data_IF_950067163607
#
_entry.id   IF_950067163607
#
_cell.length_a   1.000
_cell.length_b   1.000
_cell.length_c   1.000
_cell.angle_alpha   90.00
_cell.angle_beta   90.00
_cell.angle_gamma   90.00
#
_symmetry.space_group_name_H-M   'P 1'
#
loop_
_entity.id
_entity.type
_entity.pdbx_description
1 polymer ?
#
# COMPACT_ATOMS: atom_id res chain seq x y z
N UNK A 1 -5.64 -19.33 -12.20
CA UNK A 1 -5.44 -18.98 -10.77
C UNK A 1 -5.85 -17.04 -11.24
N UNK A 2 -6.96 -16.68 -10.44
CA UNK A 2 -6.84 -15.06 -10.45
C UNK A 2 -6.17 -13.97 -9.64
N UNK A 3 -5.33 -13.59 -10.29
CA UNK A 3 -4.54 -12.58 -9.20
C UNK A 3 -5.12 -11.97 -8.37
N UNK A 4 -4.96 -12.13 -7.03
CA UNK A 4 -5.79 -11.17 -5.85
C UNK A 4 -5.54 -9.67 -6.16
N UNK A 5 -6.60 -8.75 -6.41
CA UNK A 5 -6.72 -7.39 -6.07
C UNK A 5 -6.16 -6.56 -4.96
N UNK A 6 -5.03 -6.01 -5.44
CA UNK A 6 -4.15 -5.31 -4.25
C UNK A 6 -4.27 -3.97 -4.74
N UNK A 7 -3.55 -2.95 -3.51
CA UNK A 7 -3.61 -1.64 -3.26
C UNK A 7 -2.77 -1.31 -4.07
N UNK A 8 -2.35 -0.13 -4.58
CA UNK A 8 -1.34 0.45 -5.40
C UNK A 8 -0.50 0.30 -4.63
N UNK A 9 0.72 0.69 -4.90
CA UNK A 9 1.74 0.56 -3.91
C UNK A 9 3.13 1.44 -4.65
N UNK A 10 3.71 2.66 -4.23
CA UNK A 10 4.90 3.55 -4.29
C UNK A 10 6.17 3.08 -3.90
N UNK A 11 7.31 2.54 -4.62
CA UNK A 11 8.28 2.54 -4.20
C UNK A 11 9.55 3.93 -4.00
N UNK A 12 10.01 3.81 -3.38
CA UNK A 12 10.99 5.38 -3.87
C UNK A 12 12.07 4.97 -2.72
N UNK A 13 13.54 5.81 -3.37
CA UNK A 13 14.99 5.75 -2.70
C UNK A 13 14.59 6.34 -1.11
N UNK A 14 14.85 6.44 -0.21
CA UNK A 14 15.03 7.20 1.09
C UNK A 14 16.09 8.03 1.15
N UNK A 15 15.95 9.01 1.28
CA UNK A 15 17.23 10.00 1.35
C UNK A 15 18.43 9.36 2.06
N UNK A 16 18.36 8.72 3.11
CA UNK A 16 18.80 8.03 4.14
C UNK A 16 19.45 6.80 4.06
N UNK A 17 19.05 6.45 2.64
CA UNK A 17 19.69 5.04 2.70
C UNK A 17 18.15 4.24 2.40
N UNK A 18 18.63 3.24 1.33
CA UNK A 18 17.50 2.09 1.12
C UNK A 18 15.88 2.51 0.72
N UNK A 19 15.13 1.83 0.74
CA UNK A 19 13.78 2.38 0.24
C UNK A 19 12.44 2.88 0.82
N UNK A 20 11.88 3.10 0.72
CA UNK A 20 10.23 2.96 1.18
C UNK A 20 8.85 2.93 0.01
N UNK A 21 8.27 1.92 1.07
CA UNK A 21 7.25 1.55 0.31
C UNK A 21 5.91 2.01 0.96
N UNK A 22 5.20 2.63 0.11
CA UNK A 22 3.63 3.31 0.80
C UNK A 22 2.33 2.86 0.06
N UNK A 23 1.53 3.05 0.48
CA UNK A 23 -0.09 2.48 -0.52
C UNK A 23 -1.08 3.89 -0.06
N UNK A 24 -0.71 4.68 -0.77
CA UNK A 24 -1.00 5.86 -1.26
C UNK A 24 -3.08 6.32 -0.62
N UNK A 25 -3.30 4.72 -1.28
CA UNK A 25 -4.77 4.89 -0.79
C UNK A 25 -5.04 4.76 0.79
N UNK A 26 -4.17 4.23 1.36
CA UNK A 26 -4.10 3.99 2.80
C UNK A 26 -2.98 5.05 3.54
N UNK A 27 -3.65 5.92 4.14
CA UNK A 27 -2.96 7.14 4.70
C UNK A 27 -2.02 6.44 5.43
N UNK A 28 -0.77 6.83 5.56
CA UNK A 28 0.13 6.56 6.69
C UNK A 28 0.69 4.86 6.71
N UNK A 29 0.22 4.40 5.81
CA UNK A 29 0.30 2.76 5.34
C UNK A 29 1.53 2.93 4.38
N UNK A 30 2.92 2.68 5.21
CA UNK A 30 4.52 2.53 4.74
C UNK A 30 5.61 1.66 5.30
N UNK A 31 6.27 1.39 4.41
CA UNK A 31 7.25 0.60 5.48
C UNK A 31 9.01 0.99 4.79
N UNK A 32 9.77 0.76 5.43
CA UNK A 32 11.32 0.76 5.03
C UNK A 32 11.66 -0.67 4.44
N UNK A 33 12.47 -0.81 4.21
CA UNK A 33 13.35 -1.53 3.77
C UNK A 33 14.97 -1.16 3.09
N UNK A 34 15.88 -2.37 2.82
CA UNK A 34 17.45 -1.78 2.32
C UNK A 34 17.01 -2.25 1.02
N UNK A 35 16.25 -2.89 0.53
CA UNK A 35 15.62 -3.47 -0.79
C UNK A 35 14.51 -3.35 -1.11
N UNK A 36 14.13 -3.22 -2.36
CA UNK A 36 12.23 -2.87 -3.10
C UNK A 36 11.59 -4.00 -2.21
N UNK A 37 12.19 -5.11 -2.37
CA UNK A 37 12.09 -6.60 -1.90
C UNK A 37 11.35 -6.76 -0.09
N UNK A 38 12.34 -6.65 0.35
CA UNK A 38 12.40 -6.07 1.52
C UNK A 38 11.50 -5.08 1.83
N UNK A 39 11.22 -3.92 1.76
CA UNK A 39 9.91 -3.16 1.32
C UNK A 39 8.83 -3.98 1.59
N UNK A 40 8.31 -4.24 -0.08
CA UNK A 40 7.26 -5.09 -0.12
C UNK A 40 6.98 -5.86 1.18
N UNK A 41 7.89 -6.12 1.78
CA UNK A 41 7.50 -7.65 2.53
C UNK A 41 6.96 -7.31 3.67
N UNK A 42 7.69 -6.04 4.15
CA UNK A 42 7.66 -5.16 5.64
C UNK A 42 6.16 -4.63 5.09
N UNK A 43 5.66 -3.77 4.30
CA UNK A 43 4.61 -3.15 3.50
C UNK A 43 3.43 -4.22 3.69
N UNK A 44 3.43 -5.67 3.44
CA UNK A 44 1.95 -6.80 4.03
C UNK A 44 1.95 -6.63 5.22
N UNK A 45 2.89 -6.85 6.28
CA UNK A 45 2.38 -6.86 7.45
C UNK A 45 2.00 -5.56 8.41
N UNK A 46 2.16 -4.30 8.04
CA UNK A 46 1.77 -2.69 8.20
C UNK A 46 0.40 -2.84 7.91
N UNK A 47 0.13 -3.05 6.12
CA UNK A 47 -1.02 -3.23 5.66
C UNK A 47 -2.23 -3.68 6.31
N UNK A 48 -1.67 -5.28 6.65
CA UNK A 48 -2.68 -5.78 7.51
C UNK A 48 -3.14 -5.30 9.11
N UNK A 49 -2.01 -4.94 9.03
CA UNK A 49 -2.19 -4.18 10.88
C UNK A 49 -3.45 -2.85 10.58
N UNK A 50 -2.79 -2.33 9.69
CA UNK A 50 -3.81 -1.07 8.87
C UNK A 50 -4.76 -1.22 9.28
N UNK A 51 -5.22 -2.28 7.93
CA UNK A 51 -6.92 -2.34 7.89
C UNK A 51 -7.00 -3.09 8.81
N UNK A 52 -6.93 -4.11 9.79
CA UNK A 52 -7.51 -4.65 10.92
C UNK A 52 -7.87 -3.55 12.04
N UNK A 53 -7.11 -2.33 11.80
CA UNK A 53 -7.67 -0.89 12.88
C UNK A 53 -8.17 -0.26 12.53
N UNK A 54 -8.65 -0.26 11.32
CA UNK A 54 -9.32 0.31 10.45
C UNK A 54 -10.62 -0.06 11.27
N UNK A 55 -10.69 -1.56 10.32
CA UNK A 55 -11.82 -2.01 10.85
C UNK A 55 -12.70 -1.82 12.02
N UNK A 56 -11.38 -2.06 13.44
CA UNK A 56 -11.87 -2.12 14.45
C UNK A 56 -12.48 -0.62 14.30
N UNK A 57 -11.98 0.52 14.54
CA UNK A 57 -12.47 1.53 14.44
C UNK A 57 -13.75 2.01 13.54
N UNK A 58 -14.21 1.22 12.39
CA UNK A 58 -15.48 1.42 11.61
C UNK A 58 -15.35 2.69 10.73
N UNK A 59 -13.64 3.06 10.40
CA UNK A 59 -13.71 3.57 9.69
C UNK A 59 -13.77 3.14 8.06
N UNK A 60 -14.28 4.31 7.39
CA UNK A 60 -14.80 3.67 5.71
C UNK A 60 -13.30 3.86 4.63
N UNK A 61 -12.36 2.40 4.35
CA UNK A 61 -11.85 2.73 3.24
C UNK A 61 -12.08 1.49 2.46
N UNK A 62 -11.62 2.84 1.42
CA UNK A 62 -11.83 2.24 -0.11
C UNK A 62 -10.93 0.79 -0.23
N UNK A 63 -11.87 -0.17 -1.18
CA UNK A 63 -11.68 -1.36 -1.68
C UNK A 63 -10.42 -1.45 -2.96
N UNK A 64 -9.70 -2.23 -2.88
CA UNK A 64 -8.66 -2.22 -3.88
C UNK A 64 -9.39 -1.90 -5.26
N UNK A 65 -10.23 -2.61 -5.77
CA UNK A 65 -11.07 -2.43 -6.68
C UNK A 65 -11.77 -1.17 -7.20
N UNK A 66 -11.90 -0.16 -5.95
CA UNK A 66 -12.30 1.09 -6.33
C UNK A 66 -11.15 1.80 -6.76
N UNK A 67 -9.68 1.77 -6.27
CA UNK A 67 -8.78 2.42 -5.85
C UNK A 67 -8.16 2.40 -7.58
N UNK A 68 -8.34 1.31 -7.63
CA UNK A 68 -7.67 0.67 -9.47
C UNK A 68 -8.56 1.32 -10.12
N UNK A 69 -10.04 1.28 -10.14
CA UNK A 69 -10.47 2.00 -11.32
C UNK A 69 -10.50 3.16 -10.92
N UNK A 70 -10.07 4.09 -9.81
CA UNK A 70 -9.55 5.55 -10.27
C UNK A 70 -8.59 6.14 -10.97
N UNK A 71 -7.58 4.82 -11.14
CA UNK A 71 -5.90 5.26 -11.46
C UNK A 71 -6.35 5.25 -12.87
N UNK A 72 -6.82 4.30 -13.56
CA UNK A 72 -7.14 3.88 -14.53
C UNK A 72 -8.37 4.83 -15.40
N UNK A 73 -9.01 5.70 -15.00
CA UNK A 73 -9.34 7.17 -15.38
C UNK A 73 -8.52 8.01 -15.83
N UNK A 74 -7.68 8.13 -14.55
CA UNK A 74 -6.47 9.28 -14.77
C UNK A 74 -5.46 8.94 -15.85
N UNK A 75 -5.00 7.64 -16.09
CA UNK A 75 -4.03 6.98 -17.13
C UNK A 75 -5.06 7.22 -18.78
N UNK A 76 -6.42 7.05 -18.56
CA UNK A 76 -7.12 6.55 -19.74
C UNK A 76 -6.87 7.57 -21.09
#
# INVERSE_FOLDING_TARGET
MKPELTYPVVIYPAEEGGYVAEVPALKGCLAQGETPAECLKELKKVQSLWLESARRNKEKVPTPAQVLAKLRKLVA
#
